data_IF_367894666924
#
_entry.id   IF_367894666924
#
_cell.length_a   1.000
_cell.length_b   1.000
_cell.length_c   1.000
_cell.angle_alpha   90.00
_cell.angle_beta   90.00
_cell.angle_gamma   90.00
#
_symmetry.space_group_name_H-M   'P 1'
#
loop_
_entity.id
_entity.type
_entity.pdbx_description
1 polymer ?
#
# COMPACT_ATOMS: atom_id res chain seq x y z
N UNK A 1 -20.24 -83.57 19.29
CA UNK A 1 -20.93 -82.24 18.22
C UNK A 1 -19.87 -81.71 17.63
N UNK A 2 -19.40 -81.92 15.83
CA UNK A 2 -19.05 -81.51 15.01
C UNK A 2 -18.42 -79.55 15.14
N UNK A 3 -17.55 -79.26 15.04
CA UNK A 3 -17.98 -77.56 15.24
C UNK A 3 -17.44 -77.44 13.23
N UNK A 4 -18.74 -76.67 12.67
CA UNK A 4 -18.84 -75.75 11.72
C UNK A 4 -17.70 -74.45 11.65
N UNK A 5 -17.28 -74.04 10.79
CA UNK A 5 -16.58 -72.86 10.58
C UNK A 5 -15.94 -72.78 9.24
N UNK A 6 -16.67 -71.53 8.33
CA UNK A 6 -16.36 -71.40 6.86
C UNK A 6 -16.42 -72.43 5.79
N UNK A 7 -17.57 -73.39 6.05
CA UNK A 7 -18.43 -74.26 5.60
C UNK A 7 -17.48 -75.39 5.58
N UNK A 8 -16.39 -75.38 6.71
CA UNK A 8 -16.25 -77.21 6.75
C UNK A 8 -16.32 -77.28 8.30
N UNK A 9 -16.46 -78.93 8.55
CA UNK A 9 -16.51 -79.37 9.99
C UNK A 9 -15.50 -80.16 10.26
N UNK A 10 -15.25 -79.35 11.81
CA UNK A 10 -13.99 -79.98 12.19
C UNK A 10 -14.98 -81.16 13.65
N UNK A 11 -14.31 -82.07 14.06
CA UNK A 11 -14.46 -83.06 14.73
C UNK A 11 -14.07 -82.15 16.01
N UNK A 12 -12.90 -81.30 16.51
CA UNK A 12 -12.45 -80.77 17.55
C UNK A 12 -11.92 -79.55 17.47
N UNK A 13 -12.51 -78.34 18.11
CA UNK A 13 -11.89 -77.23 18.65
C UNK A 13 -10.23 -77.40 18.09
N UNK A 14 -9.76 -77.60 18.14
CA UNK A 14 -8.08 -78.05 18.47
C UNK A 14 -7.78 -78.37 16.98
N UNK A 15 -8.31 -79.64 16.20
CA UNK A 15 -7.74 -79.45 14.84
C UNK A 15 -8.30 -77.80 13.95
N UNK A 16 -9.64 -77.14 14.31
CA UNK A 16 -9.68 -76.16 13.61
C UNK A 16 -8.89 -75.13 14.23
N UNK A 17 -8.48 -75.03 15.18
CA UNK A 17 -7.24 -74.20 15.85
C UNK A 17 -5.76 -74.19 15.08
N UNK A 18 -5.38 -75.42 15.13
CA UNK A 18 -4.38 -76.20 14.01
C UNK A 18 -4.08 -75.48 12.99
N UNK A 19 -5.32 -75.65 11.97
CA UNK A 19 -5.70 -75.65 10.60
C UNK A 19 -5.48 -73.47 10.73
N UNK A 20 -5.56 -73.20 11.25
CA UNK A 20 -6.47 -71.79 11.24
C UNK A 20 -4.52 -70.84 11.76
N UNK A 21 -4.54 -71.55 12.69
CA UNK A 21 -2.89 -70.91 13.23
C UNK A 21 -3.09 -70.39 14.68
N UNK A 22 -4.30 -70.67 15.16
CA UNK A 22 -4.98 -69.87 16.36
C UNK A 22 -4.10 -71.05 17.87
N UNK A 23 -4.23 -69.55 18.94
CA UNK A 23 -4.28 -70.64 20.19
C UNK A 23 -5.76 -71.16 20.62
N UNK A 24 -5.65 -72.35 20.50
CA UNK A 24 -7.04 -73.30 21.19
C UNK A 24 -7.58 -72.40 22.96
N UNK A 25 -6.62 -72.27 23.49
CA UNK A 25 -7.07 -71.70 24.74
C UNK A 25 -8.02 -70.18 24.64
N UNK A 26 -7.74 -69.33 23.38
CA UNK A 26 -8.39 -68.46 23.20
C UNK A 26 -9.69 -68.38 22.35
N UNK A 27 -9.66 -69.37 22.03
CA UNK A 27 -11.57 -69.77 21.40
C UNK A 27 -12.00 -70.22 22.65
N UNK A 28 -11.25 -71.19 23.17
CA UNK A 28 -12.39 -71.43 24.28
C UNK A 28 -12.92 -70.13 25.71
N UNK A 29 -11.79 -69.49 25.94
CA UNK A 29 -12.16 -68.39 26.71
C UNK A 29 -12.87 -67.28 26.15
N UNK A 30 -13.24 -66.88 24.86
CA UNK A 30 -14.54 -66.67 24.19
C UNK A 30 -15.83 -67.30 24.28
N UNK A 31 -15.84 -68.70 23.86
CA UNK A 31 -16.96 -69.84 24.18
C UNK A 31 -17.13 -69.62 25.46
N UNK A 32 -16.66 -69.58 27.04
CA UNK A 32 -16.88 -69.63 27.85
C UNK A 32 -17.72 -68.08 28.79
N UNK A 33 -17.54 -67.18 27.43
CA UNK A 33 -18.46 -65.38 27.66
C UNK A 33 -19.28 -65.46 26.60
N UNK A 34 -20.10 -66.70 26.59
CA UNK A 34 -21.14 -66.80 25.22
C UNK A 34 -21.11 -65.99 23.77
N UNK A 35 -19.67 -66.29 23.56
CA UNK A 35 -19.77 -65.59 22.00
C UNK A 35 -20.08 -66.67 21.30
N UNK A 36 -20.39 -66.67 20.09
CA UNK A 36 -20.38 -67.54 19.09
C UNK A 36 -19.49 -68.21 18.05
N UNK A 37 -19.19 -69.43 18.08
CA UNK A 37 -18.04 -70.01 17.49
C UNK A 37 -17.48 -69.05 16.62
N UNK A 38 -18.16 -68.32 15.12
CA UNK A 38 -17.64 -67.89 13.95
C UNK A 38 -17.02 -66.42 14.74
N UNK A 39 -17.89 -66.03 15.53
CA UNK A 39 -17.33 -64.42 16.17
C UNK A 39 -16.07 -64.60 16.81
N UNK A 40 -16.31 -65.70 17.93
CA UNK A 40 -14.52 -66.54 18.43
C UNK A 40 -13.61 -66.73 17.53
N UNK A 41 -13.62 -67.07 16.00
CA UNK A 41 -12.78 -67.77 15.31
C UNK A 41 -12.52 -66.23 14.59
N UNK A 42 -12.93 -65.29 13.96
CA UNK A 42 -13.13 -63.89 13.52
C UNK A 42 -11.84 -63.21 14.31
N UNK A 43 -12.38 -63.18 16.03
CA UNK A 43 -11.33 -61.76 16.87
C UNK A 43 -10.02 -62.66 17.31
N UNK A 44 -10.07 -64.18 16.83
CA UNK A 44 -8.88 -65.04 17.11
C UNK A 44 -7.73 -65.03 15.91
N UNK A 45 -8.75 -64.83 14.97
CA UNK A 45 -8.04 -64.71 13.61
C UNK A 45 -7.15 -62.89 13.43
N UNK A 46 -7.91 -62.68 13.58
CA UNK A 46 -7.36 -60.90 13.46
C UNK A 46 -6.51 -60.26 14.74
N UNK A 47 -6.08 -61.56 15.53
CA UNK A 47 -5.35 -61.12 17.11
C UNK A 47 -5.71 -60.16 17.65
N UNK A 48 -6.86 -59.85 17.88
CA UNK A 48 -7.28 -58.29 18.59
C UNK A 48 -7.04 -58.59 20.41
N UNK A 49 -6.36 -58.52 20.67
CA UNK A 49 -6.08 -58.11 22.22
C UNK A 49 -5.89 -57.50 23.45
N UNK A 50 -6.92 -57.37 24.58
CA UNK A 50 -7.75 -56.93 25.47
C UNK A 50 -8.98 -56.60 25.65
N UNK A 51 -9.59 -56.27 26.10
CA UNK A 51 -11.32 -55.57 26.43
C UNK A 51 -11.73 -54.38 26.02
N UNK A 52 -13.09 -54.25 25.58
CA UNK A 52 -13.25 -52.75 25.06
C UNK A 52 -14.26 -53.08 23.89
N UNK A 53 -14.57 -52.07 23.12
CA UNK A 53 -15.26 -51.44 22.22
C UNK A 53 -14.44 -51.44 20.97
N UNK A 54 -15.16 -52.54 19.70
CA UNK A 54 -14.00 -52.57 18.64
C UNK A 54 -14.93 -51.24 17.57
N UNK A 55 -13.95 -51.34 16.68
CA UNK A 55 -13.90 -50.18 15.73
C UNK A 55 -13.29 -50.76 14.09
N UNK A 56 -14.83 -51.31 13.81
CA UNK A 56 -13.94 -51.14 11.97
C UNK A 56 -13.52 -50.35 11.29
N UNK A 57 -13.02 -50.40 10.86
CA UNK A 57 -12.32 -49.62 9.71
C UNK A 57 -11.63 -50.43 8.19
N UNK A 58 -12.51 -50.22 7.47
CA UNK A 58 -11.61 -51.25 5.99
C UNK A 58 -11.70 -52.99 6.21
N UNK A 59 -12.47 -53.00 6.69
CA UNK A 59 -12.27 -54.72 7.23
C UNK A 59 -11.56 -54.73 8.21
N UNK A 60 -10.77 -54.36 9.09
CA UNK A 60 -10.02 -54.42 10.13
C UNK A 60 -9.98 -54.07 11.25
N UNK A 61 -10.60 -54.65 12.25
CA UNK A 61 -10.89 -54.62 13.57
C UNK A 61 -10.08 -53.88 14.92
N UNK A 62 -10.18 -52.62 14.87
CA UNK A 62 -8.76 -52.12 15.93
C UNK A 62 -9.87 -51.80 17.47
N UNK A 63 -9.41 -51.81 18.20
CA UNK A 63 -9.53 -52.20 19.84
C UNK A 63 -9.49 -50.43 20.13
N UNK A 64 -8.54 -49.73 19.76
CA UNK A 64 -8.64 -48.56 20.65
C UNK A 64 -8.40 -47.52 18.73
N UNK A 65 -8.90 -46.56 19.14
CA UNK A 65 -8.83 -45.76 18.10
C UNK A 65 -6.99 -45.03 18.04
N UNK A 66 -6.38 -45.87 19.12
CA UNK A 66 -5.38 -44.88 18.92
C UNK A 66 -4.22 -45.98 18.12
N UNK A 67 -4.53 -47.04 18.00
CA UNK A 67 -4.15 -48.31 16.76
C UNK A 67 -4.64 -47.69 14.84
N UNK A 68 -5.74 -47.43 15.03
CA UNK A 68 -5.97 -46.51 14.24
C UNK A 68 -5.54 -45.81 13.76
N UNK A 69 -5.34 -44.75 14.95
CA UNK A 69 -4.43 -43.45 14.46
C UNK A 69 -3.24 -43.60 14.19
N UNK A 70 -2.97 -44.32 14.57
CA UNK A 70 -1.16 -44.98 14.45
C UNK A 70 -0.88 -45.57 13.19
N UNK A 71 -1.69 -46.39 12.65
CA UNK A 71 -1.85 -47.08 11.28
C UNK A 71 -2.21 -46.47 9.59
N UNK A 72 -2.62 -45.37 10.03
CA UNK A 72 -3.66 -44.48 9.22
C UNK A 72 -2.71 -42.77 9.26
N UNK A 73 -1.85 -42.98 10.21
CA UNK A 73 -0.79 -41.60 10.64
C UNK A 73 -2.00 -40.96 10.74
N UNK A 74 -2.87 -40.51 11.37
CA UNK A 74 -3.99 -39.81 11.69
C UNK A 74 -3.65 -39.53 13.55
N UNK A 75 -3.70 -37.91 13.81
CA UNK A 75 -3.98 -37.31 15.03
C UNK A 75 -5.17 -38.16 15.87
N UNK A 76 -4.74 -38.89 17.27
CA UNK A 76 -5.21 -39.45 18.15
C UNK A 76 -6.04 -38.50 18.63
N UNK A 77 -5.94 -37.65 18.80
CA UNK A 77 -6.83 -36.36 19.40
C UNK A 77 -7.97 -36.34 19.00
N UNK A 78 -7.53 -35.74 17.55
CA UNK A 78 -8.44 -35.17 16.56
C UNK A 78 -9.69 -36.48 16.28
N UNK A 79 -9.29 -37.66 15.94
CA UNK A 79 -9.83 -38.94 15.22
C UNK A 79 -10.75 -39.20 16.90
N UNK A 80 -10.15 -39.12 18.03
CA UNK A 80 -10.87 -39.81 18.84
C UNK A 80 -12.21 -38.52 19.31
N UNK A 81 -11.80 -37.31 19.07
CA UNK A 81 -12.58 -36.38 18.85
C UNK A 81 -13.86 -36.33 17.77
N UNK A 82 -13.67 -36.71 16.97
CA UNK A 82 -14.53 -37.04 15.76
C UNK A 82 -15.29 -38.60 15.80
N UNK A 83 -15.00 -39.30 16.82
CA UNK A 83 -15.62 -40.80 16.84
C UNK A 83 -16.91 -40.42 17.79
N UNK A 84 -16.48 -39.38 18.50
CA UNK A 84 -17.38 -39.08 19.50
C UNK A 84 -18.52 -38.41 19.47
N UNK A 85 -18.84 -37.71 17.88
CA UNK A 85 -19.66 -37.02 17.21
C UNK A 85 -20.00 -37.42 15.87
N UNK A 86 -19.32 -38.50 14.99
CA UNK A 86 -19.56 -38.99 14.18
C UNK A 86 -20.47 -40.18 13.90
N UNK A 87 -21.62 -40.96 13.67
CA UNK A 87 -22.16 -42.02 13.28
C UNK A 87 -21.76 -43.29 13.16
N UNK A 88 -20.65 -42.63 12.07
CA UNK A 88 -19.74 -44.16 11.68
C UNK A 88 -18.08 -43.63 11.83
N UNK A 89 -17.30 -45.02 12.01
CA UNK A 89 -15.97 -44.50 12.03
C UNK A 89 -15.32 -44.28 10.68
N UNK A 90 -16.09 -44.40 9.78
CA UNK A 90 -15.59 -44.15 8.42
C UNK A 90 -15.91 -42.65 7.81
N UNK A 91 -16.77 -42.15 8.58
CA UNK A 91 -17.21 -40.51 8.74
C UNK A 91 -16.01 -40.09 9.46
N UNK A 92 -15.55 -40.36 10.85
CA UNK A 92 -14.37 -40.02 11.72
C UNK A 92 -13.47 -40.31 11.01
N UNK A 93 -12.83 -40.52 10.13
CA UNK A 93 -11.85 -41.34 9.45
C UNK A 93 -11.50 -39.95 8.36
N UNK A 94 -12.79 -39.83 7.66
CA UNK A 94 -12.64 -39.05 6.67
C UNK A 94 -12.81 -37.34 6.83
N UNK A 95 -13.35 -37.35 7.81
CA UNK A 95 -13.42 -35.70 8.12
C UNK A 95 -12.13 -35.39 8.98
N UNK A 96 -11.19 -36.21 9.56
CA UNK A 96 -10.40 -35.70 10.20
C UNK A 96 -8.91 -35.49 8.93
N UNK A 97 -9.58 -36.66 8.14
CA UNK A 97 -8.43 -36.64 6.90
C UNK A 97 -8.79 -35.17 6.25
N UNK A 98 -10.21 -35.10 5.70
CA UNK A 98 -10.62 -33.56 5.10
C UNK A 98 -10.11 -32.53 6.11
N UNK A 99 -10.09 -32.90 7.09
CA UNK A 99 -9.15 -31.82 8.59
C UNK A 99 -7.77 -31.38 8.73
N UNK A 100 -6.40 -32.55 7.88
CA UNK A 100 -5.54 -32.45 7.52
C UNK A 100 -5.83 -32.00 5.89
N UNK A 101 -6.62 -32.41 5.31
CA UNK A 101 -6.52 -32.02 3.43
C UNK A 101 -6.59 -30.43 3.69
N UNK A 102 -7.95 -29.56 4.67
CA UNK A 102 -7.93 -28.65 4.89
C UNK A 102 -6.61 -27.48 4.86
N UNK A 103 -5.31 -27.97 3.39
CA UNK A 103 -4.26 -27.06 3.32
C UNK A 103 -4.49 -25.76 3.06
N UNK A 104 -4.08 -24.40 3.80
CA UNK A 104 -4.02 -23.59 3.81
C UNK A 104 -3.28 -23.08 2.86
N UNK A 105 -3.99 -22.77 2.08
CA UNK A 105 -3.78 -21.96 0.07
C UNK A 105 -3.38 -20.57 0.20
N UNK A 106 -2.29 -19.54 0.52
CA UNK A 106 -2.46 -18.40 0.65
C UNK A 106 -0.97 -17.86 -0.77
N UNK A 107 -1.33 -17.14 -1.36
CA UNK A 107 -1.29 -16.70 -2.91
C UNK A 107 -0.37 -17.81 -3.81
N UNK A 108 -1.24 -19.14 -3.70
CA UNK A 108 -0.71 -19.86 -4.49
C UNK A 108 -0.21 -21.05 -3.90
N UNK A 109 0.64 -20.88 -2.62
CA UNK A 109 1.79 -21.58 -1.64
C UNK A 109 0.41 -22.33 -0.53
N UNK A 110 1.13 -23.72 0.06
CA UNK A 110 0.45 -24.73 0.57
C UNK A 110 1.13 -24.37 2.26
N UNK A 111 0.70 -23.95 2.89
CA UNK A 111 1.26 -23.92 4.04
C UNK A 111 0.44 -25.37 5.01
N UNK A 112 1.48 -25.87 5.80
CA UNK A 112 1.05 -27.34 6.67
C UNK A 112 0.01 -26.72 8.07
N UNK A 113 0.52 -25.30 8.65
CA UNK A 113 -0.70 -24.91 9.14
C UNK A 113 -0.44 -23.66 9.72
N UNK A 114 -1.63 -23.01 10.26
CA UNK A 114 -1.87 -22.26 10.62
C UNK A 114 -0.22 -20.74 11.42
N UNK A 115 0.22 -21.51 12.28
CA UNK A 115 1.72 -22.03 12.54
C UNK A 115 2.59 -21.34 12.09
N UNK A 116 2.48 -22.32 10.62
CA UNK A 116 3.76 -21.92 9.60
C UNK A 116 3.72 -20.97 9.12
N UNK A 117 1.90 -20.50 8.48
CA UNK A 117 1.84 -19.41 8.16
C UNK A 117 2.42 -18.24 8.80
N UNK A 118 2.03 -18.12 10.11
CA UNK A 118 2.09 -17.06 11.07
C UNK A 118 3.40 -16.93 10.83
N UNK A 119 4.55 -17.93 11.38
CA UNK A 119 6.10 -17.92 11.02
C UNK A 119 6.39 -16.89 10.03
N UNK A 120 6.31 -17.68 9.10
CA UNK A 120 7.08 -17.22 6.96
C UNK A 120 6.18 -15.87 7.03
N UNK A 121 5.22 -15.21 7.50
CA UNK A 121 4.84 -13.50 7.76
C UNK A 121 5.55 -13.01 8.85
N UNK A 122 5.72 -13.21 9.73
CA UNK A 122 6.23 -12.74 10.89
C UNK A 122 5.65 -12.48 11.75
N UNK A 123 4.13 -12.83 11.82
CA UNK A 123 2.85 -12.49 12.71
C UNK A 123 2.65 -13.56 13.71
N UNK A 124 1.62 -13.00 14.77
CA UNK A 124 1.40 -14.07 15.77
C UNK A 124 -0.03 -14.51 15.20
N UNK A 125 -0.19 -16.14 15.59
CA UNK A 125 -0.74 -17.00 14.93
C UNK A 125 -2.31 -16.82 15.72
N UNK A 126 -2.25 -16.26 17.22
CA UNK A 126 -3.44 -16.13 17.59
C UNK A 126 -4.54 -14.67 16.96
N UNK A 127 -3.38 -14.01 16.39
CA UNK A 127 -3.99 -12.61 15.57
C UNK A 127 -5.05 -13.38 14.32
N UNK A 128 -4.21 -14.06 13.70
CA UNK A 128 -4.83 -14.85 12.54
C UNK A 128 -5.70 -15.27 13.05
N UNK A 129 -5.99 -16.45 14.06
CA UNK A 129 -6.99 -17.22 14.43
C UNK A 129 -8.61 -15.99 14.56
N UNK A 130 -8.32 -15.30 15.60
CA UNK A 130 -9.01 -14.39 16.11
C UNK A 130 -9.84 -13.45 14.69
N UNK A 131 -9.15 -13.18 13.71
CA UNK A 131 -9.84 -12.55 12.89
C UNK A 131 -10.61 -13.36 11.74
N UNK A 132 -10.03 -14.27 11.60
CA UNK A 132 -10.83 -15.68 11.18
C UNK A 132 -12.27 -15.98 11.61
N UNK A 133 -12.06 -16.01 12.77
CA UNK A 133 -13.83 -15.92 13.70
C UNK A 133 -14.34 -14.85 13.97
N UNK A 134 -13.89 -13.59 14.35
CA UNK A 134 -14.47 -12.41 14.46
C UNK A 134 -15.02 -11.66 13.25
N UNK A 135 -14.54 -11.73 11.99
CA UNK A 135 -14.17 -11.10 10.54
C UNK A 135 -14.85 -11.81 9.64
N UNK A 136 -15.62 -11.79 8.40
CA UNK A 136 -16.15 -12.18 7.50
C UNK A 136 -15.35 -11.65 5.98
N UNK A 137 -13.75 -12.09 6.28
CA UNK A 137 -12.90 -11.74 5.26
C UNK A 137 -11.80 -12.78 4.64
N UNK A 138 -11.44 -12.84 3.56
CA UNK A 138 -10.69 -14.00 3.19
C UNK A 138 -9.23 -14.09 3.78
N UNK A 139 -8.25 -15.04 3.72
CA UNK A 139 -7.42 -15.42 4.50
C UNK A 139 -6.19 -14.11 3.69
N UNK A 140 -5.93 -13.81 2.51
CA UNK A 140 -5.69 -13.30 2.01
C UNK A 140 -5.70 -11.64 2.18
N UNK A 141 -6.72 -11.17 2.46
CA UNK A 141 -7.07 -9.66 3.53
C UNK A 141 -6.83 -9.69 4.73
N UNK A 142 -6.95 -10.80 5.30
CA UNK A 142 -6.32 -10.86 7.11
C UNK A 142 -5.03 -10.70 7.21
N UNK A 143 -4.12 -11.20 6.30
CA UNK A 143 -2.46 -11.35 6.26
C UNK A 143 -2.41 -9.55 6.14
N UNK A 144 -2.82 -9.29 5.09
CA UNK A 144 -2.86 -7.90 4.52
C UNK A 144 -2.99 -7.01 5.77
N UNK A 145 -3.54 -6.83 6.19
CA UNK A 145 -4.26 -6.20 7.46
C UNK A 145 -3.25 -6.16 8.89
N UNK A 146 -3.09 -7.36 8.86
CA UNK A 146 -2.15 -7.94 10.14
C UNK A 146 -0.93 -7.06 9.82
N UNK A 147 -0.21 -7.26 8.00
CA UNK A 147 1.42 -6.73 8.44
C UNK A 147 1.43 -5.19 8.09
N UNK A 148 0.26 -4.38 8.48
CA UNK A 148 -0.31 -2.86 8.17
C UNK A 148 -0.17 -2.96 9.74
N UNK A 149 -0.84 -3.31 10.43
CA UNK A 149 -1.02 -2.97 11.84
C UNK A 149 -0.45 -3.70 13.08
N UNK A 150 0.03 -4.75 12.80
CA UNK A 150 0.97 -5.54 13.64
C UNK A 150 2.40 -5.39 13.90
N UNK A 151 3.18 -5.42 14.75
CA UNK A 151 4.82 -5.94 14.77
C UNK A 151 5.13 -6.98 13.98
N UNK A 152 6.07 -6.80 13.21
CA UNK A 152 6.30 -8.31 11.90
C UNK A 152 7.97 -8.38 12.92
N UNK A 153 8.36 -9.34 13.49
CA UNK A 153 9.09 -10.20 13.80
C UNK A 153 9.94 -10.96 12.20
N UNK A 154 11.10 -10.43 11.99
CA UNK A 154 11.81 -11.01 10.78
C UNK A 154 13.49 -11.20 10.90
N UNK A 155 14.16 -12.10 10.66
CA UNK A 155 15.39 -12.59 10.96
C UNK A 155 15.73 -12.14 12.45
N UNK A 156 14.91 -12.35 13.51
CA UNK A 156 15.10 -12.38 14.79
C UNK A 156 15.11 -10.71 15.30
N UNK A 157 14.30 -9.79 14.49
CA UNK A 157 14.35 -8.38 15.26
C UNK A 157 12.72 -8.38 15.17
N UNK A 158 12.19 -7.52 15.77
CA UNK A 158 10.81 -7.00 15.84
C UNK A 158 10.58 -5.54 14.92
N UNK A 159 10.12 -4.97 14.08
CA UNK A 159 9.68 -4.15 13.62
C UNK A 159 8.24 -3.72 14.05
N UNK A 160 8.21 -2.54 14.37
CA UNK A 160 6.75 -1.92 14.64
C UNK A 160 5.56 -2.06 13.82
N UNK A 161 6.50 -2.09 11.80
CA UNK A 161 5.29 -1.57 11.21
C UNK A 161 6.13 -2.43 10.03
N UNK A 162 5.15 -3.03 8.71
CA UNK A 162 5.97 -3.34 7.86
C UNK A 162 6.78 -1.87 7.02
N UNK A 163 6.31 -0.36 7.47
CA UNK A 163 7.41 0.40 6.62
C UNK A 163 8.56 0.52 7.42
N UNK A 164 8.74 0.50 8.84
CA UNK A 164 9.93 -0.21 9.32
C UNK A 164 10.98 -1.30 8.84
N UNK A 165 9.99 -2.48 8.50
CA UNK A 165 11.23 -3.01 8.21
C UNK A 165 11.17 -2.96 6.29
N UNK A 166 10.53 -2.32 5.70
CA UNK A 166 10.81 -2.10 4.86
C UNK A 166 11.87 -0.83 4.23
N UNK A 167 12.35 0.00 5.31
CA UNK A 167 13.08 1.17 5.37
C UNK A 167 14.28 0.37 5.81
N UNK A 168 14.77 -0.20 6.57
CA UNK A 168 15.90 -0.60 6.74
C UNK A 168 16.50 -1.55 5.86
N UNK A 169 15.78 -2.54 4.84
CA UNK A 169 16.37 -3.44 4.06
C UNK A 169 16.24 -2.67 2.17
N UNK A 170 15.81 -0.81 2.92
CA UNK A 170 15.96 -0.06 1.37
C UNK A 170 14.84 -0.84 0.51
N UNK A 171 13.56 -1.47 0.59
CA UNK A 171 12.73 -1.46 -0.15
C UNK A 171 11.35 -0.72 0.05
N UNK A 172 10.75 -0.43 -1.31
CA UNK A 172 9.51 0.34 -1.04
C UNK A 172 8.17 -0.78 -0.64
N UNK A 173 7.53 -0.66 0.54
CA UNK A 173 6.20 -1.28 0.55
C UNK A 173 5.69 -2.02 0.09
N UNK A 174 5.10 -1.06 -1.01
CA UNK A 174 4.22 -1.29 -2.45
C UNK A 174 4.71 -2.48 -2.88
N UNK A 175 6.07 -2.50 -3.44
CA UNK A 175 7.14 -3.62 -4.16
C UNK A 175 6.82 -4.99 -3.01
N UNK A 176 6.83 -4.97 -2.18
CA UNK A 176 7.10 -6.24 -0.89
C UNK A 176 5.52 -6.59 -0.97
N UNK A 177 3.92 -5.88 -0.84
CA UNK A 177 2.87 -6.54 -0.94
C UNK A 177 2.65 -6.85 -2.83
N UNK A 178 3.23 -6.45 -3.62
CA UNK A 178 3.26 -7.06 -4.90
C UNK A 178 3.37 -8.11 -5.21
N UNK A 179 4.91 -8.25 -4.42
CA UNK A 179 5.66 -9.36 -4.62
C UNK A 179 4.74 -10.73 -3.32
N UNK A 180 4.13 -10.42 -2.43
CA UNK A 180 3.10 -11.24 -1.87
C UNK A 180 2.07 -11.83 -2.57
N UNK A 181 1.33 -10.81 -3.10
CA UNK A 181 0.25 -11.63 -4.40
C UNK A 181 0.68 -12.27 -5.48
N UNK A 182 1.75 -12.07 -5.53
CA UNK A 182 2.64 -13.30 -6.67
C UNK A 182 2.94 -14.49 -5.97
N UNK A 183 2.83 -14.14 -4.86
CA UNK A 183 2.88 -15.76 -4.19
C UNK A 183 4.39 -16.10 -3.49
N UNK A 184 5.11 -14.58 -3.11
CA UNK A 184 6.72 -15.06 -3.00
C UNK A 184 5.85 -14.93 -1.19
N UNK A 185 7.25 -15.27 -0.71
CA UNK A 185 7.28 -15.35 1.00
C UNK A 185 7.99 -13.70 1.34
N UNK A 186 7.39 -13.76 2.63
CA UNK A 186 8.06 -11.76 3.22
C UNK A 186 9.35 -11.98 2.82
N UNK A 187 10.30 -12.87 3.31
CA UNK A 187 11.69 -13.09 2.72
C UNK A 187 11.88 -13.13 1.34
N UNK A 188 11.55 -13.39 0.72
CA UNK A 188 11.80 -13.52 -1.05
C UNK A 188 11.13 -12.30 -1.36
N UNK A 189 10.16 -11.46 -0.95
CA UNK A 189 9.33 -10.22 -1.22
C UNK A 189 10.82 -8.65 -0.55
N UNK A 190 11.11 -9.21 0.85
CA UNK A 190 12.13 -8.50 0.99
C UNK A 190 13.86 -8.37 0.24
N UNK A 191 14.21 -9.27 -0.02
CA UNK A 191 15.49 -9.64 -0.64
C UNK A 191 15.23 -9.75 -1.93
N UNK A 192 13.95 -9.75 -2.97
CA UNK A 192 14.65 -9.26 -4.23
C UNK A 192 14.45 -7.89 -4.72
N UNK A 193 15.58 -8.11 -5.28
CA UNK A 193 16.35 -6.93 -5.86
C UNK A 193 14.96 -5.94 -6.90
N UNK A 194 14.71 -5.03 -7.23
CA UNK A 194 14.14 -4.60 -7.71
C UNK A 194 14.34 -4.90 -9.27
N UNK A 195 14.21 -5.76 -10.14
CA UNK A 195 14.41 -6.28 -11.54
C UNK A 195 14.34 -5.08 -12.03
N UNK A 196 15.17 -4.35 -12.74
CA UNK A 196 15.32 -3.73 -13.62
C UNK A 196 14.66 -4.24 -14.90
N UNK A 197 13.68 -4.06 -15.59
CA UNK A 197 13.24 -4.59 -16.86
C UNK A 197 14.38 -4.67 -18.28
N UNK A 198 15.26 -4.89 -18.21
CA UNK A 198 16.51 -5.44 -18.78
C UNK A 198 16.71 -4.26 -20.21
N UNK A 199 15.79 -3.31 -20.20
CA UNK A 199 15.03 -2.60 -21.45
C UNK A 199 16.15 -0.74 -20.66
N UNK A 200 17.26 -1.08 -20.42
CA UNK A 200 18.53 0.39 -20.57
C UNK A 200 18.14 1.12 -21.64
N UNK A 201 17.16 2.13 -21.63
CA UNK A 201 17.00 3.07 -22.58
C UNK A 201 18.87 4.25 -21.98
N UNK A 202 19.23 4.10 -22.49
CA UNK A 202 20.75 4.57 -22.37
C UNK A 202 20.35 6.36 -22.75
N UNK A 203 20.94 7.26 -21.99
CA UNK A 203 21.10 8.51 -22.52
C UNK A 203 22.31 9.10 -22.24
N UNK A 204 22.75 9.96 -23.15
CA UNK A 204 24.03 10.76 -22.82
C UNK A 204 23.56 12.36 -22.98
N UNK A 205 24.08 12.91 -22.03
CA UNK A 205 23.88 14.42 -21.39
C UNK A 205 25.11 15.05 -21.28
N UNK A 206 25.45 15.67 -21.55
CA UNK A 206 27.05 16.87 -21.09
C UNK A 206 28.24 15.80 -20.85
N UNK A 207 28.27 14.99 -22.02
CA UNK A 207 29.45 13.90 -21.99
C UNK A 207 29.17 11.98 -20.98
N UNK A 208 28.49 12.65 -20.55
CA UNK A 208 28.06 11.24 -19.02
C UNK A 208 26.84 10.43 -19.48
N UNK A 209 26.81 8.96 -19.79
CA UNK A 209 26.02 8.15 -19.88
C UNK A 209 25.41 7.57 -18.56
N UNK A 210 23.18 8.18 -18.96
CA UNK A 210 23.18 7.64 -17.87
C UNK A 210 22.17 6.19 -17.47
N UNK A 211 22.16 5.69 -16.90
CA UNK A 211 21.26 4.60 -17.61
C UNK A 211 19.74 4.34 -18.11
N UNK A 212 19.43 5.41 -17.76
CA UNK A 212 17.73 5.70 -17.73
C UNK A 212 17.71 7.26 -17.53
N UNK A 213 16.42 7.84 -18.02
CA UNK A 213 15.88 9.02 -18.00
C UNK A 213 16.01 9.68 -16.28
N UNK A 214 15.31 8.57 -15.99
CA UNK A 214 15.29 8.44 -14.11
C UNK A 214 16.36 8.90 -13.16
N UNK A 215 17.60 8.37 -13.41
CA UNK A 215 18.81 8.47 -13.32
C UNK A 215 19.42 9.89 -13.41
N UNK A 216 19.42 10.71 -14.68
CA UNK A 216 19.67 12.16 -15.38
C UNK A 216 18.99 12.50 -14.23
N UNK A 217 17.50 12.60 -14.39
CA UNK A 217 16.59 13.57 -13.80
C UNK A 217 16.96 13.48 -11.91
N UNK A 218 17.31 12.47 -11.45
CA UNK A 218 17.71 12.23 -10.30
C UNK A 218 18.95 13.39 -10.18
N UNK A 219 19.78 13.13 -10.56
CA UNK A 219 21.28 13.54 -10.20
C UNK A 219 21.04 15.37 -10.43
N UNK A 220 20.32 15.96 -10.96
CA UNK A 220 19.91 17.13 -10.98
C UNK A 220 18.49 17.70 -10.47
N UNK A 221 18.33 16.96 -9.39
CA UNK A 221 16.83 16.74 -8.80
C UNK A 221 15.45 17.36 -9.45
N UNK A 222 15.65 17.43 -10.43
CA UNK A 222 14.61 17.38 -11.59
C UNK A 222 13.57 16.60 -11.71
N UNK A 223 12.33 16.30 -11.72
CA UNK A 223 10.86 15.76 -11.95
C UNK A 223 10.78 15.04 -13.19
N UNK A 224 11.08 13.64 -13.44
CA UNK A 224 11.21 13.35 -14.75
C UNK A 224 9.57 13.20 -15.40
N UNK A 225 8.91 13.49 -14.31
CA UNK A 225 7.39 13.86 -14.92
C UNK A 225 6.91 15.02 -15.69
N UNK A 226 7.73 16.25 -14.84
CA UNK A 226 7.66 17.62 -15.33
C UNK A 226 8.43 17.18 -16.70
N UNK A 227 9.19 16.66 -16.89
CA UNK A 227 10.31 16.82 -18.40
C UNK A 227 9.00 15.82 -19.34
N UNK A 228 8.26 14.61 -18.91
CA UNK A 228 7.33 14.51 -19.78
C UNK A 228 6.41 15.66 -20.23
N UNK A 229 5.85 15.85 -19.03
CA UNK A 229 4.77 16.99 -18.95
C UNK A 229 5.00 18.11 -20.29
N UNK A 230 6.29 18.64 -20.74
CA UNK A 230 6.76 19.28 -20.71
C UNK A 230 6.79 18.63 -22.63
N UNK A 231 7.50 17.51 -22.91
CA UNK A 231 7.36 16.97 -23.63
C UNK A 231 5.59 16.55 -24.31
N UNK A 232 5.12 16.63 -23.81
CA UNK A 232 3.54 15.95 -24.21
C UNK A 232 2.92 17.47 -24.69
N UNK A 233 3.36 18.22 -24.20
CA UNK A 233 2.76 19.81 -24.80
C UNK A 233 3.75 20.04 -26.32
N UNK A 234 4.74 19.78 -26.40
CA UNK A 234 5.81 19.99 -27.34
C UNK A 234 6.32 18.88 -27.93
N UNK A 235 5.35 17.96 -28.74
CA UNK A 235 6.17 16.54 -28.91
C UNK A 235 7.27 16.73 -30.05
N UNK A 236 7.51 17.92 -30.76
CA UNK A 236 8.61 18.27 -31.63
C UNK A 236 9.87 18.28 -30.72
N UNK A 237 9.85 18.16 -29.23
CA UNK A 237 11.10 18.53 -29.25
C UNK A 237 11.60 17.08 -28.38
N UNK A 238 12.87 16.70 -28.52
CA UNK A 238 13.26 15.44 -27.63
C UNK A 238 13.18 15.39 -26.35
N UNK A 239 13.35 14.74 -25.62
CA UNK A 239 13.20 14.67 -24.26
C UNK A 239 14.49 15.28 -23.20
N UNK A 240 15.81 15.56 -24.35
CA UNK A 240 16.69 16.09 -23.45
C UNK A 240 16.61 17.42 -24.09
N UNK A 241 15.63 18.19 -25.03
CA UNK A 241 15.89 19.22 -24.97
C UNK A 241 14.70 20.02 -24.07
N UNK A 242 13.44 18.99 -23.68
CA UNK A 242 12.75 19.30 -22.91
C UNK A 242 13.77 19.54 -21.57
N UNK A 243 14.72 18.57 -21.14
CA UNK A 243 15.29 18.46 -20.15
C UNK A 243 15.78 19.35 -20.03
N UNK A 244 16.89 20.22 -21.00
CA UNK A 244 17.74 21.21 -20.53
C UNK A 244 17.03 22.50 -20.57
N UNK A 245 15.85 22.57 -21.10
CA UNK A 245 14.99 24.22 -20.87
C UNK A 245 14.93 24.42 -19.37
N UNK A 246 14.55 22.79 -19.00
CA UNK A 246 13.81 22.70 -17.54
C UNK A 246 14.90 23.18 -16.55
N UNK A 247 16.21 22.66 -17.00
CA UNK A 247 16.91 22.49 -16.25
C UNK A 247 17.96 23.87 -16.12
N UNK A 248 18.01 24.65 -17.22
CA UNK A 248 17.79 26.29 -17.32
C UNK A 248 17.27 27.15 -16.84
N UNK A 249 15.77 26.64 -16.51
CA UNK A 249 14.51 27.66 -16.12
C UNK A 249 14.91 27.57 -14.34
N UNK A 250 15.04 26.18 -13.63
CA UNK A 250 14.99 25.86 -12.56
C UNK A 250 16.80 26.71 -12.30
N UNK A 251 17.90 26.57 -12.75
CA UNK A 251 19.05 27.12 -12.26
C UNK A 251 18.69 28.70 -12.82
N UNK A 252 17.66 29.27 -13.51
CA UNK A 252 17.52 31.03 -13.55
C UNK A 252 16.62 31.30 -12.25
N UNK A 253 16.09 30.43 -11.73
CA UNK A 253 15.40 30.68 -11.04
C UNK A 253 15.98 30.60 -9.70
N UNK A 254 17.23 30.33 -9.51
CA UNK A 254 17.60 29.68 -8.54
C UNK A 254 16.76 28.44 -7.72
N UNK A 255 15.85 27.67 -8.19
CA UNK A 255 15.77 26.43 -6.85
C UNK A 255 16.44 26.30 -6.10
N UNK A 256 16.22 25.71 -5.00
CA UNK A 256 17.18 24.91 -4.03
C UNK A 256 17.62 23.48 -4.63
N UNK A 257 18.68 23.83 -4.10
CA UNK A 257 19.44 22.13 -4.93
C UNK A 257 18.94 20.99 -4.05
N UNK A 258 18.25 21.24 -2.60
CA UNK A 258 17.97 20.18 -1.58
C UNK A 258 16.56 19.83 -2.03
N UNK A 259 15.61 20.50 -3.14
CA UNK A 259 14.54 20.43 -3.47
C UNK A 259 14.27 19.59 -4.87
N UNK A 260 13.56 18.73 -4.98
CA UNK A 260 12.95 18.52 -6.36
C UNK A 260 12.28 19.49 -7.03
N UNK A 261 12.53 20.00 -8.47
CA UNK A 261 11.95 20.82 -9.46
C UNK A 261 10.93 20.10 -9.52
N UNK A 262 9.95 19.88 -9.28
CA UNK A 262 8.56 18.69 -9.53
C UNK A 262 7.62 19.65 -10.18
N UNK A 263 7.41 21.22 -10.24
CA UNK A 263 6.37 21.79 -11.16
C UNK A 263 7.18 23.22 -11.16
N UNK A 264 6.53 23.73 -12.12
CA UNK A 264 6.64 25.18 -12.52
C UNK A 264 6.07 26.18 -11.60
N UNK A 265 6.74 27.04 -10.99
CA UNK A 265 6.14 28.33 -10.15
C UNK A 265 5.43 29.47 -11.13
N UNK A 266 4.81 30.26 -10.72
CA UNK A 266 4.02 31.16 -11.14
C UNK A 266 5.22 32.07 -10.91
N UNK A 267 5.17 32.63 -9.84
CA UNK A 267 6.58 33.48 -9.66
C UNK A 267 7.75 33.11 -8.29
N UNK A 268 8.62 34.07 -8.47
CA UNK A 268 9.35 34.04 -7.33
C UNK A 268 9.32 35.58 -7.00
N UNK A 269 8.98 35.80 -4.97
CA UNK A 269 9.32 37.54 -4.97
C UNK A 269 10.29 36.85 -3.56
N UNK A 270 11.48 37.58 -3.42
CA UNK A 270 11.64 37.86 -2.47
C UNK A 270 12.50 36.37 -1.77
N UNK A 271 12.94 35.45 -3.24
CA UNK A 271 13.37 33.81 -2.26
C UNK A 271 12.09 33.13 -2.59
N UNK A 272 10.49 33.63 -2.19
CA UNK A 272 9.80 32.58 -1.96
C UNK A 272 9.00 32.26 -2.79
N UNK A 273 9.01 30.91 -3.94
CA UNK A 273 8.45 30.36 -4.89
C UNK A 273 6.54 30.32 -4.70
N UNK A 274 6.03 31.09 -5.60
CA UNK A 274 4.35 30.67 -5.56
C UNK A 274 3.99 30.11 -6.58
N UNK A 275 3.36 28.91 -6.40
CA UNK A 275 2.85 28.48 -7.57
C UNK A 275 1.49 28.42 -8.35
N UNK A 276 0.72 29.47 -7.42
CA UNK A 276 -0.12 29.88 -7.93
C UNK A 276 -0.14 31.75 -7.52
N UNK A 277 -0.52 32.79 -8.73
CA UNK A 277 -0.55 34.22 -8.35
C UNK A 277 -1.78 33.93 -7.11
N UNK A 278 -2.80 33.27 -7.35
CA UNK A 278 -3.62 33.44 -5.88
C UNK A 278 -3.08 33.22 -4.45
N UNK A 279 -1.62 32.51 -4.32
CA UNK A 279 -1.24 32.09 -2.89
C UNK A 279 -0.40 33.66 -2.94
N UNK A 280 0.34 34.42 -4.04
CA UNK A 280 0.68 35.21 -3.68
C UNK A 280 -0.35 36.04 -2.70
N UNK A 281 -1.06 36.51 -3.79
CA UNK A 281 -2.27 37.59 -3.63
C UNK A 281 -3.19 37.11 -1.95
N UNK A 282 -3.30 36.17 -1.87
CA UNK A 282 -3.79 35.78 -0.26
C UNK A 282 -3.11 36.20 0.67
N UNK A 283 -0.85 35.90 0.55
CA UNK A 283 -0.07 36.21 1.37
C UNK A 283 -0.12 37.36 1.51
N UNK A 284 -0.13 38.48 0.34
CA UNK A 284 -0.52 40.19 0.78
C UNK A 284 -1.21 40.62 1.22
N UNK A 285 -2.74 39.61 1.30
CA UNK A 285 -4.33 40.61 1.78
C UNK A 285 -4.99 41.03 0.82
N UNK A 286 -4.32 40.70 -0.75
CA UNK A 286 -4.92 41.03 -1.87
C UNK A 286 -5.76 39.84 -2.50
N UNK A 287 -6.86 40.14 -3.62
CA UNK A 287 -6.72 39.12 -4.62
C UNK A 287 -6.27 39.23 -5.83
N UNK A 288 -6.70 37.92 -6.46
CA UNK A 288 -5.79 37.58 -7.83
C UNK A 288 -6.47 38.76 -8.70
N UNK A 289 -7.57 38.92 -8.84
CA UNK A 289 -8.33 39.56 -9.92
C UNK A 289 -7.64 41.22 -9.78
N UNK A 290 -7.45 41.60 -8.36
CA UNK A 290 -7.69 42.97 -8.47
C UNK A 290 -5.28 42.66 -9.43
N UNK A 291 -4.62 42.06 -9.06
CA UNK A 291 -3.84 42.27 -10.44
C UNK A 291 -3.72 41.47 -11.29
N UNK A 292 -4.66 40.84 -11.39
CA UNK A 292 -4.45 40.70 -13.26
C UNK A 292 -5.42 41.31 -13.90
N UNK A 293 -6.24 41.91 -12.89
CA UNK A 293 -6.51 43.35 -13.78
C UNK A 293 -5.99 44.68 -13.93
N UNK A 294 -5.01 45.21 -12.93
CA UNK A 294 -4.19 46.18 -13.06
C UNK A 294 -3.11 45.69 -14.52
N UNK A 295 -2.53 44.65 -14.35
CA UNK A 295 -1.39 43.95 -15.13
C UNK A 295 -2.41 44.20 -16.65
N UNK A 296 -3.43 43.51 -16.58
CA UNK A 296 -4.39 43.96 -17.86
C UNK A 296 -4.14 45.12 -18.54
N UNK A 297 -5.03 45.96 -17.40
CA UNK A 297 -5.21 47.55 -17.82
C UNK A 297 -4.36 48.52 -18.57
N UNK A 298 -3.12 47.57 -17.73
CA UNK A 298 -2.04 48.88 -18.09
C UNK A 298 -0.90 48.01 -18.86
N UNK A 299 -1.48 46.89 -19.68
CA UNK A 299 -0.70 46.14 -20.49
C UNK A 299 0.95 45.84 -20.54
N UNK A 300 1.16 45.17 -18.80
CA UNK A 300 2.05 44.98 -18.58
C UNK A 300 2.30 43.53 -18.62
N UNK A 301 3.72 43.09 -19.61
CA UNK A 301 3.79 41.46 -19.94
C UNK A 301 4.33 40.91 -18.60
N UNK A 302 5.07 41.77 -18.19
CA UNK A 302 5.74 40.67 -16.84
C UNK A 302 4.94 41.00 -15.76
N UNK A 303 4.28 39.68 -14.69
CA UNK A 303 3.97 40.62 -13.56
C UNK A 303 4.84 40.87 -12.23
N UNK A 304 5.99 40.81 -12.64
CA UNK A 304 7.04 41.46 -11.36
C UNK A 304 7.05 43.66 -11.79
N UNK A 305 7.18 43.61 -13.01
CA UNK A 305 7.03 44.70 -13.29
C UNK A 305 5.76 45.48 -13.27
N UNK A 306 4.53 44.89 -13.29
CA UNK A 306 2.91 45.34 -12.47
C UNK A 306 3.09 45.40 -10.94
N UNK A 307 3.59 44.35 -10.63
CA UNK A 307 3.97 44.90 -8.67
C UNK A 307 4.51 45.77 -8.63
N UNK A 308 5.29 46.62 -9.27
CA UNK A 308 6.31 47.67 -8.91
C UNK A 308 5.69 48.52 -9.36
N UNK A 309 4.74 48.66 -10.42
CA UNK A 309 4.11 49.87 -10.75
C UNK A 309 2.82 50.26 -9.97
N UNK A 310 2.06 48.80 -9.60
CA UNK A 310 1.42 48.81 -8.09
C UNK A 310 1.62 49.55 -6.72
N UNK A 311 3.19 48.98 -6.52
CA UNK A 311 3.78 49.55 -5.52
C UNK A 311 3.90 51.30 -5.50
N UNK A 312 4.40 51.61 -6.94
CA UNK A 312 4.56 53.00 -7.16
C UNK A 312 3.28 53.99 -7.25
N UNK A 313 1.93 53.27 -7.59
CA UNK A 313 0.68 53.84 -7.45
C UNK A 313 0.11 54.57 -6.41
N UNK A 314 -0.31 55.70 -6.54
CA UNK A 314 -0.77 57.01 -5.55
C UNK A 314 -2.25 57.05 -5.84
N UNK A 315 -2.76 57.55 -4.70
CA UNK A 315 -4.14 57.78 -4.66
C UNK A 315 -4.31 59.24 -3.55
N UNK A 316 -5.11 60.21 -4.65
CA UNK A 316 -5.09 61.47 -4.03
C UNK A 316 -5.80 61.36 -2.55
N UNK A 317 -5.34 62.11 -1.40
CA UNK A 317 -6.09 62.45 -0.11
C UNK A 317 -6.25 64.40 0.20
N UNK A 318 -7.19 64.19 0.90
CA UNK A 318 -7.18 65.40 1.83
C UNK A 318 -6.57 65.40 3.23
N UNK A 319 -5.69 66.71 3.45
CA UNK A 319 -5.21 66.78 4.63
C UNK A 319 -5.82 67.58 6.21
N UNK A 320 -6.01 66.40 6.63
CA UNK A 320 -7.43 66.64 7.45
C UNK A 320 -6.52 66.57 9.15
N UNK A 321 -7.43 66.79 9.84
CA UNK A 321 -6.86 66.70 11.81
C UNK A 321 -6.63 65.61 11.83
N UNK A 322 -6.84 64.47 11.07
CA UNK A 322 -6.29 63.27 11.71
C UNK A 322 -5.60 62.55 10.42
N UNK A 323 -4.82 63.55 9.58
CA UNK A 323 -3.86 63.39 8.63
C UNK A 323 -4.35 62.78 7.66
N UNK A 324 -4.16 62.48 6.35
CA UNK A 324 -4.07 62.70 5.11
C UNK A 324 -5.35 61.25 5.08
N UNK A 325 -6.44 61.61 4.43
CA UNK A 325 -7.65 60.54 4.11
C UNK A 325 -7.59 60.58 3.09
N UNK A 326 -7.82 59.34 1.92
CA UNK A 326 -8.46 59.59 0.60
C UNK A 326 -9.90 59.89 1.07
N UNK A 327 -10.60 60.23 -0.35
CA UNK A 327 -11.96 60.57 0.20
C UNK A 327 -13.07 59.52 0.58
N UNK A 328 -13.30 58.22 0.51
CA UNK A 328 -14.10 57.51 0.64
C UNK A 328 -13.58 57.15 2.74
N UNK A 329 -12.86 57.49 2.88
CA UNK A 329 -12.07 57.05 4.69
C UNK A 329 -12.45 58.84 5.07
N UNK A 330 -11.97 59.72 4.60
CA UNK A 330 -12.71 61.21 4.62
C UNK A 330 -14.59 61.09 4.85
N UNK A 331 -15.03 60.62 4.09
CA UNK A 331 -16.49 60.25 4.29
C UNK A 331 -16.77 59.19 5.50
N UNK A 332 -16.53 58.12 5.90
CA UNK A 332 -16.25 57.33 7.34
C UNK A 332 -16.27 58.00 8.53
N UNK A 333 -15.48 59.18 8.29
CA UNK A 333 -14.78 60.35 9.81
C UNK A 333 -16.55 61.61 9.40
N UNK A 334 -17.02 61.50 8.63
CA UNK A 334 -17.90 62.21 8.76
C UNK A 334 -17.76 63.50 8.29
N UNK A 335 -16.50 63.70 7.26
CA UNK A 335 -16.36 65.05 6.41
C UNK A 335 -17.54 64.94 5.31
N UNK A 336 -18.45 66.33 5.18
CA UNK A 336 -19.33 66.50 3.80
C UNK A 336 -18.43 67.03 2.99
N UNK A 337 -18.43 66.70 1.49
CA UNK A 337 -18.07 66.89 0.64
C UNK A 337 -17.71 68.69 0.65
N UNK A 338 -18.65 69.25 1.06
CA UNK A 338 -17.76 70.93 0.96
C UNK A 338 -17.02 71.43 1.54
N UNK A 339 -16.67 70.85 3.37
CA UNK A 339 -15.50 70.60 4.13
C UNK A 339 -14.60 69.70 3.01
N UNK A 340 -14.31 69.22 2.44
CA UNK A 340 -13.30 68.67 1.70
C UNK A 340 -12.57 69.76 0.74
N UNK A 341 -13.66 70.34 0.14
CA UNK A 341 -13.65 71.34 -0.80
C UNK A 341 -12.34 72.26 -0.13
N UNK A 342 -12.60 72.96 0.76
CA UNK A 342 -11.69 73.65 1.54
C UNK A 342 -10.44 73.13 2.22
N UNK A 343 -9.86 71.45 2.13
CA UNK A 343 -9.17 71.08 2.54
C UNK A 343 -7.90 71.32 1.76
N UNK A 344 -6.59 70.94 1.89
CA UNK A 344 -5.58 70.53 1.19
C UNK A 344 -5.47 69.58 0.76
N UNK A 345 -5.77 69.78 -0.83
CA UNK A 345 -5.78 68.21 -2.05
C UNK A 345 -4.43 68.68 -2.48
N UNK A 346 -3.89 66.83 -1.85
CA UNK A 346 -2.48 66.21 -2.21
C UNK A 346 -2.76 65.38 -3.55
N UNK A 347 -2.71 65.63 -4.68
CA UNK A 347 -2.83 64.65 -5.98
C UNK A 347 -2.20 63.08 -6.23
N UNK A 348 -1.15 62.80 -4.87
CA UNK A 348 -0.10 61.80 -4.87
C UNK A 348 0.20 61.70 -3.94
N UNK A 349 -0.96 61.47 -3.02
CA UNK A 349 -0.28 61.18 -1.01
C UNK A 349 -0.06 59.97 -1.14
N UNK A 350 -1.09 58.96 -0.81
CA UNK A 350 -0.91 57.68 -0.24
C UNK A 350 -0.68 56.70 -1.05
N UNK A 351 -0.32 55.38 -0.95
CA UNK A 351 0.08 54.11 -1.88
C UNK A 351 -1.68 54.00 -1.92
N UNK A 352 -1.84 53.40 -3.07
CA UNK A 352 -3.32 52.47 -3.49
C UNK A 352 -2.62 51.61 -2.85
N UNK A 353 -1.71 50.85 -2.87
CA UNK A 353 -1.55 49.48 -2.52
C UNK A 353 -0.88 49.20 -1.26
N UNK A 354 -1.18 49.66 0.06
CA UNK A 354 0.12 50.16 1.01
C UNK A 354 0.51 48.46 1.24
N UNK A 355 -0.15 47.36 1.19
CA UNK A 355 -0.04 45.98 1.35
C UNK A 355 1.68 45.32 0.74
N UNK A 356 1.47 46.31 -0.40
CA UNK A 356 2.93 45.73 -1.73
C UNK A 356 3.91 46.68 -1.25
N UNK A 357 3.97 47.68 -0.16
CA UNK A 357 5.28 48.71 0.23
C UNK A 357 5.98 48.04 0.91
N UNK A 358 5.79 46.65 1.79
CA UNK A 358 7.12 46.10 2.52
C UNK A 358 7.89 45.03 1.92
N UNK A 359 7.50 44.53 0.29
CA UNK A 359 7.95 43.73 -0.75
C UNK A 359 8.83 44.88 -1.22
N UNK A 360 9.99 44.04 -1.41
CA UNK A 360 11.04 44.88 -2.95
C UNK A 360 11.03 43.51 -3.92
N UNK A 361 10.66 43.47 -4.76
CA UNK A 361 10.59 43.26 -5.91
C UNK A 361 11.14 43.56 -7.47
N UNK A 362 12.31 43.96 -6.69
CA UNK A 362 13.68 44.23 -7.56
C UNK A 362 14.94 43.27 -7.44
N UNK A 363 14.83 42.84 -5.72
CA UNK A 363 15.56 41.93 -5.26
C UNK A 363 15.36 40.24 -5.23
N UNK A 364 15.61 39.02 -5.60
CA UNK A 364 15.22 37.99 -6.15
C UNK A 364 13.95 37.53 -6.56
N UNK A 365 13.37 38.36 -7.23
CA UNK A 365 12.44 38.73 -7.40
C UNK A 365 11.83 38.45 -9.29
N UNK A 366 11.05 36.85 -9.49
CA UNK A 366 10.64 36.72 -10.72
C UNK A 366 9.84 36.07 -11.51
N UNK A 367 9.24 36.71 -12.74
CA UNK A 367 8.02 36.14 -13.53
C UNK A 367 8.48 34.73 -14.18
N UNK A 368 8.86 33.47 -13.44
CA UNK A 368 8.84 32.30 -13.68
C UNK A 368 8.19 31.79 -15.19
N UNK A 369 6.97 32.07 -15.09
CA UNK A 369 5.69 31.78 -16.19
C UNK A 369 6.11 32.53 -17.32
N UNK A 370 6.52 33.71 -17.40
CA UNK A 370 7.20 34.44 -18.47
C UNK A 370 8.17 33.77 -18.68
N UNK A 371 9.14 33.59 -18.11
CA UNK A 371 10.18 33.13 -18.80
C UNK A 371 10.32 31.42 -19.33
N UNK A 372 9.53 30.88 -18.52
CA UNK A 372 9.29 29.57 -19.19
C UNK A 372 8.38 29.69 -20.72
N UNK A 373 7.25 30.70 -20.61
CA UNK A 373 6.60 30.74 -22.05
C UNK A 373 7.82 31.41 -23.09
N UNK A 374 8.61 32.07 -22.67
CA UNK A 374 10.08 32.65 -23.76
C UNK A 374 10.72 31.37 -23.76
N UNK A 375 11.35 30.39 -22.81
CA UNK A 375 12.36 29.30 -23.17
C UNK A 375 11.43 28.41 -24.13
N UNK A 376 10.18 27.88 -23.88
CA UNK A 376 9.61 26.87 -24.72
C UNK A 376 8.49 27.60 -26.13
N UNK A 377 8.89 29.27 -26.09
CA UNK A 377 8.43 29.61 -27.49
C UNK A 377 6.93 29.65 -27.50
N UNK A 378 6.13 29.28 -26.15
CA UNK A 378 4.83 29.35 -26.12
C UNK A 378 3.82 30.21 -26.77
N UNK A 379 3.45 30.21 -28.30
CA UNK A 379 2.73 31.59 -28.55
C UNK A 379 1.54 31.15 -27.93
N UNK A 380 0.92 32.69 -27.67
CA UNK A 380 -0.23 32.47 -26.59
C UNK A 380 -1.23 32.29 -27.31
N UNK A 381 -1.46 31.65 -28.68
CA UNK A 381 -2.89 31.25 -29.21
C UNK A 381 -3.51 30.41 -28.54
N UNK A 382 -2.53 29.48 -28.18
CA UNK A 382 -2.96 28.04 -27.49
C UNK A 382 -4.02 28.03 -26.23
N UNK A 383 -4.56 29.11 -25.78
CA UNK A 383 -5.23 29.03 -24.55
C UNK A 383 -6.58 29.02 -24.58
N UNK A 384 -7.26 29.27 -26.02
CA UNK A 384 -9.08 29.16 -26.65
C UNK A 384 -9.56 28.12 -26.80
N UNK A 385 -8.91 27.18 -27.11
CA UNK A 385 -9.66 25.51 -27.33
C UNK A 385 -9.77 24.30 -26.28
N UNK A 386 -9.28 24.94 -25.56
CA UNK A 386 -9.93 24.11 -23.91
C UNK A 386 -11.34 24.74 -23.00
N UNK A 387 -11.65 25.35 -23.71
CA UNK A 387 -13.17 25.81 -22.99
C UNK A 387 -14.33 25.32 -23.97
N UNK A 388 -14.24 24.65 -25.10
CA UNK A 388 -15.40 24.03 -26.02
C UNK A 388 -15.14 22.88 -26.24
N UNK A 389 -14.62 21.79 -25.58
CA UNK A 389 -15.07 20.41 -25.05
C UNK A 389 -15.36 20.27 -23.96
#
# INVERSE_FOLDING_TARGET
>A
MAYCYDGKTYETIKEMAEEYGIDRQRIYSFRRRGWSLEDAMQMCINDVRGRGRLFEYNGKLYRSPKALAEEYGLPWNSLAHYIQRCKTIEEAVDRCKETQEKKIMLWGKRYQSRYALAIAFGIRETSISARIHTRNMTLEEIILELLQKEPICFEGKTYNTLVELCAEYQVQPCNVFERLKYGKTLEEAIYLPIRNNGKRYEIVYEGKVYQNAAFLCREYNISKLLVYGQQRYKPEYSFIECFRLVKQLRDECGWPNTEVFAFIPRCKIQGKFYKRISDFASAVGMTRGQIDTYKSRHHHKNMIEALQEMQKDRIPAYKTEYGLLPYSEARKKKYTSKQLEQLEYVSSALPRYPMLQPFDFTQDSMDILLRYEELFQKNPQCKREWRER
#
